data_IF_944160568394
#
_entry.id   IF_944160568394
#
_cell.length_a   1.000
_cell.length_b   1.000
_cell.length_c   1.000
_cell.angle_alpha   90.00
_cell.angle_beta   90.00
_cell.angle_gamma   90.00
#
_symmetry.space_group_name_H-M   'P 1'
#
loop_
_entity.id
_entity.type
_entity.pdbx_description
1 polymer ?
#
# COMPACT_ATOMS: atom_id res chain seq x y z
N UNK A 1 -0.79 13.59 -36.89
CA UNK A 1 0.19 14.97 -36.75
C UNK A 1 1.13 13.74 -36.80
N UNK A 2 2.47 13.73 -37.14
CA UNK A 2 3.81 12.37 -37.65
C UNK A 2 4.48 13.49 -36.67
N UNK A 3 5.08 13.06 -35.58
CA UNK A 3 6.11 13.33 -34.96
C UNK A 3 7.62 12.91 -35.11
N UNK A 4 8.33 14.19 -35.67
CA UNK A 4 9.42 13.72 -36.03
C UNK A 4 10.63 12.99 -35.58
N UNK A 5 10.95 12.70 -36.18
CA UNK A 5 11.52 10.87 -35.79
C UNK A 5 13.44 11.73 -34.12
N UNK A 6 13.74 12.73 -34.01
CA UNK A 6 14.14 13.65 -33.13
C UNK A 6 12.84 13.34 -31.42
N UNK A 7 11.91 13.90 -32.22
CA UNK A 7 10.96 13.76 -31.12
C UNK A 7 10.95 12.75 -30.45
N UNK A 8 10.27 11.24 -30.85
CA UNK A 8 10.21 10.25 -30.69
C UNK A 8 11.30 9.72 -29.92
N UNK A 9 12.48 9.73 -30.14
CA UNK A 9 13.25 9.06 -29.91
C UNK A 9 13.75 10.30 -28.06
N UNK A 10 13.58 11.79 -28.39
CA UNK A 10 13.33 12.66 -26.92
C UNK A 10 12.59 11.64 -26.14
N UNK A 11 10.63 11.51 -26.77
CA UNK A 11 10.31 11.51 -25.70
C UNK A 11 10.52 10.01 -25.26
N UNK A 12 10.71 9.30 -25.79
CA UNK A 12 11.00 7.17 -25.30
C UNK A 12 11.93 7.82 -24.23
N UNK A 13 13.45 8.61 -24.40
CA UNK A 13 14.23 8.63 -23.30
C UNK A 13 13.92 9.33 -22.00
N UNK A 14 12.87 10.27 -22.31
CA UNK A 14 12.23 11.30 -21.25
C UNK A 14 11.66 9.70 -20.49
N UNK A 15 10.75 9.17 -20.85
CA UNK A 15 9.94 7.82 -20.77
C UNK A 15 10.21 7.01 -19.82
N UNK A 16 12.06 6.55 -20.48
CA UNK A 16 12.36 5.93 -19.71
C UNK A 16 13.67 6.40 -18.25
N UNK A 17 13.95 7.53 -18.21
CA UNK A 17 14.14 8.04 -17.34
C UNK A 17 13.05 8.36 -15.99
N UNK A 18 11.82 8.58 -16.08
CA UNK A 18 11.06 8.50 -15.51
C UNK A 18 10.75 6.98 -14.41
N UNK A 19 10.66 6.27 -15.15
CA UNK A 19 10.69 5.28 -14.73
C UNK A 19 11.60 4.32 -14.17
N UNK A 20 12.66 4.79 -14.62
CA UNK A 20 13.86 5.16 -13.62
C UNK A 20 13.80 5.84 -11.91
N UNK A 21 13.69 7.14 -12.15
CA UNK A 21 13.45 7.63 -10.81
C UNK A 21 12.17 7.17 -10.26
N UNK A 22 11.19 7.03 -10.83
CA UNK A 22 10.19 6.17 -9.90
C UNK A 22 10.27 5.24 -9.36
N UNK A 23 11.24 3.84 -9.55
CA UNK A 23 10.94 2.88 -9.71
C UNK A 23 12.22 3.15 -8.18
N UNK A 24 13.39 3.40 -8.49
CA UNK A 24 14.38 4.09 -7.50
C UNK A 24 14.04 4.83 -6.13
N UNK A 25 13.36 5.70 -6.38
CA UNK A 25 12.49 6.36 -5.51
C UNK A 25 11.27 5.56 -4.77
N UNK A 26 10.82 4.71 -5.26
CA UNK A 26 9.71 3.76 -4.90
C UNK A 26 10.67 2.18 -3.90
N UNK A 27 11.57 2.10 -4.46
CA UNK A 27 12.57 1.04 -3.35
C UNK A 27 13.36 1.49 -2.47
N UNK A 28 13.76 3.18 -2.74
CA UNK A 28 14.51 3.71 -1.29
C UNK A 28 13.50 4.10 -0.29
N UNK A 29 12.40 4.39 -0.91
CA UNK A 29 11.40 5.36 -0.08
C UNK A 29 10.79 3.40 1.10
N UNK A 30 10.32 2.47 0.35
CA UNK A 30 10.15 1.65 1.16
C UNK A 30 11.41 0.98 1.71
N UNK A 31 12.73 1.24 1.47
CA UNK A 31 13.56 0.83 2.66
C UNK A 31 14.27 1.04 3.55
N UNK A 32 13.67 2.47 3.37
CA UNK A 32 13.90 3.55 4.63
C UNK A 32 12.96 3.17 5.80
N UNK A 33 11.70 2.99 5.38
CA UNK A 33 10.83 2.75 5.86
C UNK A 33 10.09 1.00 6.35
N UNK A 34 10.86 0.14 6.10
CA UNK A 34 10.37 -1.39 5.72
C UNK A 34 9.67 -1.70 7.09
N UNK A 35 9.60 -1.36 7.84
CA UNK A 35 9.14 -2.04 9.04
C UNK A 35 7.64 -1.39 8.98
N UNK A 36 7.28 -0.15 8.13
CA UNK A 36 5.92 0.20 8.16
C UNK A 36 5.35 -0.39 7.17
N UNK A 37 6.03 -0.45 6.11
CA UNK A 37 6.18 -1.15 4.61
C UNK A 37 5.44 -2.49 5.07
N UNK A 38 6.26 -3.30 5.08
CA UNK A 38 5.95 -4.76 6.15
C UNK A 38 4.33 -4.88 6.80
N UNK A 39 4.54 -3.93 7.66
CA UNK A 39 3.29 -4.18 8.56
C UNK A 39 2.13 -3.78 7.66
N UNK A 40 2.03 -3.20 6.73
CA UNK A 40 1.06 -2.48 5.75
C UNK A 40 0.43 -3.75 5.07
N UNK A 41 1.61 -4.60 4.57
CA UNK A 41 1.23 -5.57 3.59
C UNK A 41 1.18 -6.60 4.67
N UNK A 42 1.28 -6.76 5.87
CA UNK A 42 0.59 -7.52 7.02
C UNK A 42 -0.50 -7.26 7.49
N UNK A 43 -1.41 -6.17 7.24
CA UNK A 43 -3.07 -5.73 7.31
C UNK A 43 -3.52 -6.11 6.03
N UNK A 44 -3.15 -6.11 4.71
CA UNK A 44 -3.73 -6.32 3.40
C UNK A 44 -4.11 -7.99 3.50
N UNK A 45 -5.37 -8.01 3.19
CA UNK A 45 -6.46 -9.27 3.18
C UNK A 45 -5.46 -10.25 2.20
N UNK A 46 -4.88 -9.77 1.24
CA UNK A 46 -3.67 -10.63 0.35
C UNK A 46 -3.00 -11.23 0.38
N UNK A 47 -1.72 -10.16 1.00
CA UNK A 47 -0.31 -10.39 1.47
C UNK A 47 -0.21 -10.67 2.52
N UNK A 48 -0.96 -10.77 3.84
CA UNK A 48 -0.95 -11.13 4.70
C UNK A 48 0.08 -12.19 5.31
N UNK A 49 -0.56 -13.56 5.05
CA UNK A 49 0.20 -14.54 4.69
C UNK A 49 1.49 -14.48 4.50
N UNK A 50 1.95 -13.82 3.74
CA UNK A 50 3.39 -13.34 2.67
C UNK A 50 4.49 -12.44 2.68
N UNK A 51 3.29 -11.19 3.55
CA UNK A 51 3.88 -10.31 4.11
C UNK A 51 5.52 -9.75 4.20
N UNK A 52 6.20 -10.92 4.57
CA UNK A 52 7.85 -11.31 4.73
C UNK A 52 8.13 -11.30 3.48
N UNK A 53 7.79 -12.27 2.57
CA UNK A 53 9.16 -12.48 1.85
C UNK A 53 8.47 -11.49 0.50
N UNK A 54 7.26 -11.12 0.60
CA UNK A 54 6.53 -10.07 -0.50
C UNK A 54 7.19 -9.03 -0.65
N UNK A 55 7.17 -8.38 0.66
CA UNK A 55 7.89 -6.87 1.05
C UNK A 55 9.36 -7.10 0.80
N UNK A 56 9.94 -8.01 0.77
CA UNK A 56 11.62 -8.08 0.03
C UNK A 56 11.04 -8.23 -1.47
N UNK A 57 10.78 -9.32 -1.77
CA UNK A 57 10.02 -9.20 -2.97
C UNK A 57 9.67 -8.56 -4.28
N UNK A 58 8.81 -6.85 -3.62
CA UNK A 58 8.96 -6.00 -4.49
C UNK A 58 9.65 -5.23 -4.15
N UNK A 59 10.40 -4.85 -3.26
CA UNK A 59 11.95 -4.13 -3.60
C UNK A 59 12.96 -4.24 -3.76
N UNK A 60 13.23 -5.91 -4.18
CA UNK A 60 14.17 -6.55 -5.04
C UNK A 60 13.59 -6.29 -6.87
N UNK A 61 12.37 -6.76 -7.05
CA UNK A 61 11.97 -6.57 -8.55
C UNK A 61 11.77 -4.53 -8.94
N UNK A 62 11.19 -3.81 -7.80
CA UNK A 62 11.85 -2.11 -8.26
C UNK A 62 12.94 -2.27 -8.50
N UNK A 63 14.17 -2.40 -7.87
CA UNK A 63 15.66 -1.89 -7.86
C UNK A 63 15.74 -2.83 -9.48
N UNK A 64 15.23 -4.31 -9.64
CA UNK A 64 16.03 -4.70 -10.50
C UNK A 64 15.46 -4.34 -12.51
N UNK A 65 13.93 -3.56 -11.98
CA UNK A 65 13.37 -3.38 -13.44
C UNK A 65 14.34 -1.70 -13.35
N UNK A 66 14.42 -0.83 -12.43
CA UNK A 66 15.30 0.45 -12.68
C UNK A 66 16.71 -0.46 -13.63
N UNK A 67 17.37 -1.23 -12.93
CA UNK A 67 18.33 -1.79 -13.52
C UNK A 67 18.38 -1.97 -15.05
N UNK A 68 17.46 -3.06 -14.96
CA UNK A 68 17.07 -3.44 -16.84
C UNK A 68 16.86 -2.26 -17.67
N UNK A 69 15.91 -1.15 -17.18
CA UNK A 69 15.43 -0.07 -17.94
C UNK A 69 17.49 0.95 -18.25
N UNK A 70 17.92 0.93 -17.16
CA UNK A 70 18.77 2.20 -17.58
C UNK A 70 19.72 1.47 -18.44
N UNK A 71 20.20 -0.29 -18.19
CA UNK A 71 20.94 -0.67 -19.27
C UNK A 71 20.17 -1.20 -20.61
N UNK A 72 20.72 0.01 -21.65
CA UNK A 72 20.06 0.08 -23.35
C UNK A 72 20.12 -1.48 -23.90
N UNK A 73 20.42 -2.63 -23.56
CA UNK A 73 20.67 -3.78 -23.78
C UNK A 73 19.23 -4.56 -23.13
N UNK A 74 19.25 -4.42 -21.89
CA UNK A 74 17.63 -4.41 -21.58
C UNK A 74 16.66 -3.98 -21.73
N UNK A 75 16.83 -2.77 -21.43
CA UNK A 75 15.87 -1.71 -21.63
C UNK A 75 14.20 -2.10 -21.96
N UNK A 76 14.44 -3.23 -23.23
CA UNK A 76 13.08 -3.54 -23.76
C UNK A 76 12.39 -4.64 -22.57
N UNK A 77 13.22 -5.17 -22.25
CA UNK A 77 12.42 -6.12 -21.05
C UNK A 77 12.28 -5.65 -19.69
N UNK A 78 13.07 -4.28 -19.26
CA UNK A 78 12.89 -3.63 -18.48
C UNK A 78 11.12 -3.17 -18.66
N UNK A 79 11.10 -2.50 -19.44
CA UNK A 79 9.99 -1.85 -19.99
C UNK A 79 8.59 -2.75 -19.66
N UNK A 80 9.17 -4.11 -20.42
CA UNK A 80 7.48 -5.13 -20.26
C UNK A 80 7.42 -5.43 -19.01
N UNK A 81 8.70 -5.81 -18.32
CA UNK A 81 8.59 -5.57 -16.38
C UNK A 81 7.90 -4.49 -16.27
N UNK A 82 8.26 -3.16 -15.85
CA UNK A 82 7.59 -1.92 -15.23
C UNK A 82 6.18 -2.18 -15.93
N UNK A 83 5.94 -2.31 -17.53
CA UNK A 83 4.38 -2.59 -17.54
C UNK A 83 3.48 -3.69 -16.82
N UNK A 84 4.05 -4.40 -16.97
CA UNK A 84 3.57 -5.89 -16.33
C UNK A 84 3.77 -5.41 -14.58
N UNK A 85 4.19 -5.18 -13.76
CA UNK A 85 4.29 -4.46 -12.39
C UNK A 85 3.34 -3.64 -12.40
N UNK A 86 3.06 -2.63 -13.13
CA UNK A 86 2.27 -1.26 -12.69
C UNK A 86 0.76 -1.65 -13.26
N UNK A 87 0.49 -2.76 -14.00
CA UNK A 87 -0.77 -3.20 -13.82
C UNK A 87 -1.11 -4.55 -12.59
N UNK A 88 -0.23 -5.00 -12.55
CA UNK A 88 -0.19 -6.30 -11.03
C UNK A 88 -0.54 -5.23 -9.96
N UNK A 89 -0.12 -4.20 -9.60
CA UNK A 89 -0.18 -3.20 -8.74
C UNK A 89 -1.56 -2.51 -8.88
N UNK A 90 -1.96 -2.30 -9.74
CA UNK A 90 -3.72 -1.55 -10.50
C UNK A 90 -4.46 -2.54 -10.41
N UNK A 91 -4.48 -3.80 -10.67
CA UNK A 91 -5.26 -4.67 -10.24
C UNK A 91 -5.37 -4.86 -8.45
N UNK A 92 -4.20 -4.64 -7.93
CA UNK A 92 -4.36 -4.91 -6.77
C UNK A 92 -5.06 -4.04 -5.99
N UNK A 93 -5.02 -3.02 -6.37
CA UNK A 93 -5.30 -1.71 -5.33
C UNK A 93 -6.81 -1.94 -6.18
N UNK A 94 -7.58 -2.27 -7.64
CA UNK A 94 -8.85 -2.21 -7.74
C UNK A 94 -9.54 -3.21 -6.94
N UNK A 95 -9.23 -4.09 -6.66
CA UNK A 95 -9.46 -5.22 -6.20
C UNK A 95 -10.07 -5.01 -4.37
N UNK A 96 -8.65 -4.93 -3.88
CA UNK A 96 -8.66 -3.72 -2.48
C UNK A 96 -10.34 -2.75 -2.28
N UNK A 97 -10.64 -1.95 -3.36
CA UNK A 97 -10.95 -0.83 -3.41
C UNK A 97 -12.56 -1.15 -3.93
N UNK A 98 -12.54 -2.34 -4.26
CA UNK A 98 -14.36 -2.88 -4.79
C UNK A 98 -14.52 -4.21 -4.10
N UNK A 99 -13.99 -4.80 -3.35
CA UNK A 99 -14.03 -6.26 -2.85
C UNK A 99 -13.63 -6.33 -0.85
N UNK A 100 -12.46 -5.33 -0.64
CA UNK A 100 -11.75 -5.34 0.62
C UNK A 100 -12.80 -4.34 1.17
N UNK A 101 -12.89 -5.06 2.91
CA UNK A 101 -13.60 -4.77 3.78
C UNK A 101 -12.95 -3.08 4.22
N UNK A 102 -12.05 -3.42 4.64
CA UNK A 102 -10.85 -2.78 5.05
C UNK A 102 -9.77 -2.09 3.51
N UNK A 103 -9.11 -1.24 3.71
CA UNK A 103 -8.42 -0.56 3.02
C UNK A 103 -7.01 0.05 4.02
N UNK A 104 -5.91 -0.82 3.82
CA UNK A 104 -4.91 -0.12 4.56
C UNK A 104 -4.30 1.24 4.77
N UNK A 105 -3.52 1.41 5.02
CA UNK A 105 -2.73 3.01 5.08
C UNK A 105 -1.83 2.68 4.02
N UNK A 106 -1.37 3.95 3.41
CA UNK A 106 -0.36 3.78 2.17
C UNK A 106 1.07 3.87 2.32
N UNK A 107 2.05 3.28 2.52
CA UNK A 107 3.27 2.89 3.07
C UNK A 107 4.00 3.26 1.56
N UNK A 108 4.56 5.01 0.80
CA UNK A 108 5.61 5.20 0.05
C UNK A 108 5.70 5.95 -0.38
N UNK A 109 6.46 7.34 1.04
CA UNK A 109 7.09 8.55 0.92
C UNK A 109 5.77 9.48 0.22
N UNK A 110 6.25 10.26 -0.53
CA UNK A 110 4.88 11.34 -0.95
C UNK A 110 4.15 10.41 -1.75
N UNK A 111 4.11 9.35 -2.48
CA UNK A 111 2.82 8.19 -2.31
C UNK A 111 2.20 8.05 -1.41
N UNK A 112 2.80 8.08 -0.25
CA UNK A 112 1.72 7.87 1.30
C UNK A 112 0.69 9.14 1.27
N UNK A 113 1.07 10.45 0.51
CA UNK A 113 0.39 11.33 0.95
C UNK A 113 -1.18 11.31 -0.57
N UNK A 114 -1.44 10.27 -1.32
CA UNK A 114 -1.84 10.36 -2.04
C UNK A 114 -3.63 9.32 -1.66
N UNK A 115 -4.63 9.40 -1.85
CA UNK A 115 -5.71 8.77 -1.82
C UNK A 115 -5.51 7.10 -2.68
N UNK A 116 -5.77 6.24 -2.71
CA UNK A 116 -6.12 4.83 -3.26
C UNK A 116 -6.85 5.17 -4.66
N UNK A 117 -7.50 6.02 -4.63
CA UNK A 117 -7.89 6.51 -6.55
C UNK A 117 -6.90 7.39 -6.98
N UNK A 118 -5.92 8.24 -6.36
CA UNK A 118 -5.20 8.89 -6.90
C UNK A 118 -3.82 8.10 -7.56
N UNK A 119 -3.58 6.55 -6.63
CA UNK A 119 -2.37 6.34 -6.72
C UNK A 119 -2.84 5.30 -8.06
N UNK A 120 -4.66 4.20 -8.44
CA UNK A 120 -4.71 3.90 -9.37
C UNK A 120 -4.67 4.38 -10.92
N UNK A 121 -5.06 6.37 -10.58
CA UNK A 121 -4.98 6.68 -11.39
C UNK A 121 -3.76 7.19 -11.98
N UNK A 122 -2.73 7.38 -11.18
CA UNK A 122 -0.98 7.24 -11.06
C UNK A 122 -0.38 6.32 -11.72
N UNK A 123 -0.84 4.97 -11.44
CA UNK A 123 -0.19 3.86 -11.63
C UNK A 123 -0.66 3.47 -13.43
N UNK A 124 -2.12 3.68 -13.53
CA UNK A 124 -2.42 3.44 -15.03
C UNK A 124 -2.33 4.62 -16.24
N UNK A 125 -1.91 5.88 -15.74
CA UNK A 125 -0.53 6.70 -16.60
C UNK A 125 0.39 6.30 -17.14
N UNK A 126 1.20 5.61 -15.50
CA UNK A 126 2.34 4.71 -16.35
C UNK A 126 2.30 3.84 -16.67
N UNK A 127 1.19 2.94 -17.06
CA UNK A 127 0.87 1.97 -18.04
C UNK A 127 1.57 2.72 -19.20
N UNK A 128 0.29 3.29 -19.54
CA UNK A 128 -0.04 4.21 -21.16
C UNK A 128 1.20 4.76 -21.32
N UNK A 129 2.07 5.04 -20.51
CA UNK A 129 3.59 5.58 -20.76
C UNK A 129 4.66 4.35 -20.92
N UNK A 130 4.05 3.35 -20.44
CA UNK A 130 5.18 1.98 -20.99
C UNK A 130 4.94 1.58 -22.15
N UNK A 131 3.03 1.35 -22.30
CA UNK A 131 3.23 1.32 -23.58
C UNK A 131 3.11 2.09 -25.28
N UNK A 132 3.96 3.32 -24.76
CA UNK A 132 4.07 4.13 -25.42
C UNK A 132 5.67 4.19 -25.75
N UNK A 133 6.32 4.10 -25.00
CA UNK A 133 8.05 3.24 -24.86
C UNK A 133 7.90 2.30 -25.49
N UNK A 134 7.21 1.20 -25.34
CA UNK A 134 7.22 0.21 -25.80
C UNK A 134 7.19 0.07 -27.68
N UNK A 135 6.23 0.93 -27.56
CA UNK A 135 5.33 1.53 -29.38
C UNK A 135 6.85 1.95 -29.85
N UNK A 136 7.22 3.18 -29.63
CA UNK A 136 8.22 3.96 -30.36
C UNK A 136 9.43 3.27 -30.00
N UNK A 137 9.45 2.12 -29.31
CA UNK A 137 11.10 1.27 -29.64
C UNK A 137 11.20 0.65 -30.79
N UNK A 138 11.79 1.22 -31.92
CA UNK A 138 12.15 0.74 -33.14
C UNK A 138 12.36 -1.31 -32.79
N UNK A 139 11.31 -1.80 -33.23
CA UNK A 139 11.24 -3.37 -33.31
C UNK A 139 10.89 -3.60 -34.75
N UNK A 140 11.39 -5.29 -35.39
CA UNK A 140 11.26 -5.67 -36.27
C UNK A 140 9.49 -5.60 -37.10
N UNK A 141 8.80 -5.94 -35.61
CA UNK A 141 7.95 -6.49 -35.66
C UNK A 141 6.10 -5.74 -36.14
N UNK A 142 5.32 -6.09 -36.04
CA UNK A 142 4.29 -4.83 -36.78
C UNK A 142 3.39 -4.63 -35.52
N UNK A 143 3.10 -3.48 -35.67
CA UNK A 143 2.49 -2.69 -34.33
C UNK A 143 1.35 -3.53 -33.95
N UNK A 144 0.81 -4.16 -34.62
CA UNK A 144 -0.45 -5.18 -33.81
C UNK A 144 -0.04 -6.42 -33.16
N UNK A 145 1.44 -6.90 -33.54
CA UNK A 145 2.19 -7.62 -32.72
C UNK A 145 2.23 -7.47 -31.05
N UNK A 146 3.13 -6.27 -31.34
CA UNK A 146 3.13 -5.44 -29.78
C UNK A 146 2.25 -5.29 -29.28
N UNK A 147 0.97 -4.95 -29.33
CA UNK A 147 -0.42 -5.08 -28.86
C UNK A 147 -0.99 -6.53 -28.16
N UNK A 148 -0.94 -7.37 -29.25
CA UNK A 148 -1.22 -8.90 -28.70
C UNK A 148 -0.20 -8.88 -27.71
N UNK A 149 1.11 -8.51 -27.44
CA UNK A 149 2.03 -9.07 -26.78
C UNK A 149 1.59 -8.05 -25.25
N UNK A 150 1.75 -7.08 -25.41
CA UNK A 150 0.86 -5.84 -24.52
C UNK A 150 -0.71 -6.56 -23.45
N UNK A 151 -1.36 -6.70 -24.13
CA UNK A 151 -2.75 -7.53 -23.85
C UNK A 151 -2.48 -8.94 -23.34
N UNK A 152 -1.88 -9.53 -23.82
CA UNK A 152 -1.22 -10.76 -23.00
C UNK A 152 -0.72 -10.22 -21.89
N UNK A 153 0.34 -9.74 -21.71
CA UNK A 153 1.15 -9.19 -20.13
C UNK A 153 0.20 -9.04 -19.13
N UNK A 154 -0.58 -8.18 -19.77
CA UNK A 154 -1.45 -7.43 -18.73
C UNK A 154 -2.64 -8.55 -18.65
N UNK A 155 -3.21 -9.41 -19.64
CA UNK A 155 -3.82 -10.29 -18.89
C UNK A 155 -3.38 -11.32 -17.96
N UNK A 156 -2.32 -11.35 -18.38
CA UNK A 156 -1.28 -12.78 -17.28
C UNK A 156 -1.13 -12.17 -16.21
N UNK A 157 -0.84 -10.59 -15.81
CA UNK A 157 -0.84 -9.94 -15.04
C UNK A 157 -2.11 -9.75 -13.57
N UNK A 158 -3.29 -9.75 -14.61
CA UNK A 158 -4.20 -9.94 -13.80
C UNK A 158 -4.45 -10.93 -13.58
N UNK A 159 -4.45 -12.36 -13.89
CA UNK A 159 -4.68 -13.75 -13.82
C UNK A 159 -4.10 -13.52 -12.80
N UNK A 160 -2.76 -13.57 -12.50
CA UNK A 160 -1.52 -13.82 -11.35
C UNK A 160 -2.19 -12.90 -10.10
N UNK A 161 -2.20 -12.02 -10.57
CA UNK A 161 -3.42 -11.47 -8.98
C UNK A 161 -4.29 -11.67 -8.78
N UNK A 162 -5.43 -11.92 -9.40
CA UNK A 162 -6.66 -12.33 -9.39
C UNK A 162 -6.55 -13.87 -8.63
N UNK A 163 -5.82 -14.86 -9.11
CA UNK A 163 -5.27 -16.15 -8.44
C UNK A 163 -4.44 -16.17 -7.00
N UNK A 164 -3.80 -15.20 -7.00
CA UNK A 164 -3.20 -15.27 -5.46
C UNK A 164 -4.55 -14.64 -4.78
N UNK A 165 -4.84 -13.38 -5.06
CA UNK A 165 -6.39 -12.97 -4.15
C UNK A 165 -7.42 -14.31 -3.96
N UNK A 166 -7.71 -14.99 -4.87
CA UNK A 166 -8.78 -16.40 -4.48
C UNK A 166 -8.47 -17.29 -3.74
N UNK A 167 -6.63 -17.58 -3.72
CA UNK A 167 -5.44 -18.35 -2.82
C UNK A 167 -5.70 -17.90 -1.27
N UNK A 168 -5.25 -16.17 -1.44
CA UNK A 168 -5.28 -16.07 -0.01
C UNK A 168 -6.74 -15.75 1.08
N UNK A 169 -7.58 -15.89 0.01
CA UNK A 169 -9.11 -15.39 0.57
C UNK A 169 -9.16 -17.25 1.48
N UNK A 170 -9.34 -17.96 0.46
CA UNK A 170 -9.59 -19.08 0.81
C UNK A 170 -8.73 -19.38 2.08
N UNK A 171 -7.17 -19.14 2.06
CA UNK A 171 -6.48 -19.88 3.40
C UNK A 171 -7.08 -18.85 4.62
N UNK A 172 -7.42 -17.86 4.43
CA UNK A 172 -8.19 -16.68 5.62
C UNK A 172 -9.00 -17.05 6.42
N UNK A 173 -10.26 -18.02 5.62
CA UNK A 173 -11.13 -18.20 5.34
C UNK A 173 -11.08 -19.48 5.99
N UNK A 174 -10.29 -20.45 5.52
CA UNK A 174 -10.23 -22.29 6.35
C UNK A 174 -9.20 -22.19 6.61
N UNK A 175 -8.55 -21.86 7.03
CA UNK A 175 -6.73 -21.71 7.62
C UNK A 175 -7.41 -20.78 9.07
N UNK A 176 -7.34 -20.50 10.13
CA UNK A 176 -6.77 -20.00 11.35
C UNK A 176 -5.25 -19.85 11.35
N UNK A 177 -5.12 -18.72 10.38
CA UNK A 177 -3.76 -18.21 10.74
C UNK A 177 -4.43 -17.27 11.91
N UNK A 178 -4.00 -16.77 12.79
CA UNK A 178 -3.88 -16.37 14.17
C UNK A 178 -3.71 -14.84 13.57
N UNK A 179 -3.85 -14.16 12.74
CA UNK A 179 -3.63 -12.95 12.23
C UNK A 179 -4.73 -11.83 13.06
N UNK A 180 -3.95 -11.28 13.99
CA UNK A 180 -5.14 -10.12 14.69
C UNK A 180 -5.32 -8.92 13.49
N UNK A 181 -6.62 -9.43 13.19
CA UNK A 181 -7.59 -8.30 12.35
C UNK A 181 -7.74 -7.25 13.84
N UNK A 182 -7.13 -6.24 14.21
CA UNK A 182 -7.63 -5.06 14.73
C UNK A 182 -8.67 -3.86 14.38
N UNK A 183 -9.66 -4.54 15.05
CA UNK A 183 -10.70 -3.81 14.57
C UNK A 183 -9.98 -1.94 14.76
N UNK A 184 -10.48 -1.10 13.15
CA UNK A 184 -9.91 0.45 13.99
C UNK A 184 -11.21 1.05 14.45
N UNK A 185 -12.07 0.68 14.88
CA UNK A 185 -12.97 1.03 15.76
C UNK A 185 -12.96 0.52 16.98
N UNK A 186 -11.69 0.13 17.60
CA UNK A 186 -11.22 -0.23 18.79
C UNK A 186 -11.23 1.20 19.88
N UNK A 187 -12.98 1.17 20.36
CA UNK A 187 -12.98 2.19 21.50
C UNK A 187 -13.08 3.73 20.59
N UNK A 188 -14.46 3.77 20.59
CA UNK A 188 -14.58 5.28 20.41
C UNK A 188 -14.40 6.07 22.16
N UNK A 189 -13.56 6.77 22.34
CA UNK A 189 -14.05 7.74 23.62
C UNK A 189 -14.83 8.37 23.86
N UNK A 190 -15.53 7.29 25.00
CA UNK A 190 -16.67 7.87 26.08
C UNK A 190 -17.21 9.11 26.20
N UNK A 191 -15.85 9.32 27.34
CA UNK A 191 -15.53 10.11 28.14
C UNK A 191 -13.79 10.49 28.43
N UNK A 192 -13.78 11.51 29.13
CA UNK A 192 -12.31 11.58 29.39
C UNK A 192 -12.41 12.46 30.94
N UNK A 193 -11.63 12.32 32.10
CA UNK A 193 -11.85 13.20 33.21
C UNK A 193 -10.10 13.03 33.54
N UNK A 194 -9.65 14.10 33.67
CA UNK A 194 -8.56 15.00 34.06
C UNK A 194 -8.44 14.42 36.26
N UNK A 195 -7.50 13.79 36.23
CA UNK A 195 -7.68 13.21 37.71
C UNK A 195 -7.00 13.95 38.20
N UNK A 196 -5.96 15.46 37.81
CA UNK A 196 -4.95 16.55 38.62
C UNK A 196 -3.89 15.80 39.68
N UNK A 197 -3.71 14.45 39.45
CA UNK A 197 -2.51 13.87 40.46
C UNK A 197 -2.36 12.65 39.80
N UNK A 198 -1.15 12.39 39.63
CA UNK A 198 -0.51 10.82 39.23
C UNK A 198 -0.45 9.87 39.59
N UNK A 199 -0.91 9.95 41.37
CA UNK A 199 -0.91 8.91 42.09
C UNK A 199 -1.82 8.01 41.69
N UNK A 200 -2.69 8.07 41.33
CA UNK A 200 -4.55 7.41 40.56
C UNK A 200 -3.38 6.23 39.31
N UNK A 201 -3.96 4.53 40.58
CA UNK A 201 -4.02 3.63 39.30
C UNK A 201 -5.70 2.75 39.00
N UNK A 202 -6.08 2.44 38.02
CA UNK A 202 -7.07 1.61 37.79
C UNK A 202 -6.89 0.50 38.92
N UNK A 203 -8.01 0.39 39.73
CA UNK A 203 -8.25 -0.77 40.49
C UNK A 203 -9.36 -2.08 40.26
N UNK A 204 -10.10 -1.39 39.36
CA UNK A 204 -11.19 -2.51 38.88
C UNK A 204 -12.31 -1.61 38.17
N UNK A 205 -13.10 -1.92 37.45
CA UNK A 205 -14.66 -1.83 37.07
C UNK A 205 -15.81 -2.23 37.07
N UNK A 206 -16.96 -2.12 37.07
CA UNK A 206 -18.30 -2.39 37.47
C UNK A 206 -19.16 -1.49 36.08
N UNK A 207 -20.11 -2.33 35.69
CA UNK A 207 -20.97 -1.82 35.12
C UNK A 207 -21.23 -0.25 34.56
N UNK A 208 -21.20 0.40 36.08
CA UNK A 208 -22.04 1.52 36.36
C UNK A 208 -20.58 2.52 37.06
N UNK A 209 -19.30 1.78 37.17
CA UNK A 209 -18.49 2.26 38.10
C UNK A 209 -17.25 1.98 37.81
N UNK A 210 -16.34 3.05 37.62
CA UNK A 210 -14.60 2.99 37.86
C UNK A 210 -13.92 2.88 39.21
N UNK A 211 -12.98 2.25 39.47
CA UNK A 211 -12.30 2.35 40.71
C UNK A 211 -10.87 2.91 40.42
N UNK A 212 -11.26 3.61 41.23
CA UNK A 212 -9.44 4.45 41.49
C UNK A 212 -8.35 3.94 42.70
N UNK A 213 -7.74 3.37 42.78
CA UNK A 213 -7.03 3.28 44.19
C UNK A 213 -5.31 4.43 43.78
N UNK A 214 -5.11 4.41 44.91
CA UNK A 214 -3.94 5.71 44.96
C UNK A 214 -2.42 5.01 45.55
N UNK A 215 -1.68 5.15 45.16
CA UNK A 215 -0.30 4.60 45.50
C UNK A 215 -0.02 5.36 46.74
N UNK A 216 -0.08 6.78 47.06
CA UNK A 216 -0.11 7.32 48.22
C UNK A 216 -0.91 7.60 49.01
N UNK A 217 -2.27 7.00 49.51
CA UNK A 217 -2.92 7.15 50.07
C UNK A 217 -3.85 5.28 49.67
N UNK A 218 -2.88 4.30 50.00
CA UNK A 218 -3.80 2.86 49.91
C UNK A 218 -5.07 2.40 50.41
N UNK A 219 -5.35 3.08 51.70
CA UNK A 219 -6.36 2.70 52.13
C UNK A 219 -7.76 3.65 51.19
N UNK A 220 -7.07 4.75 50.57
CA UNK A 220 -8.73 5.44 50.36
C UNK A 220 -8.61 4.69 48.28
N UNK A 221 -9.73 4.77 48.33
CA UNK A 221 -10.52 4.01 46.42
C UNK A 221 -11.32 5.16 46.67
N UNK A 222 -11.07 6.13 45.42
CA UNK A 222 -11.90 6.98 44.28
C UNK A 222 -12.77 5.88 43.47
N UNK A 223 -14.02 6.29 43.61
CA UNK A 223 -15.18 5.97 42.56
C UNK A 223 -15.68 7.07 41.64
N UNK A 224 -15.46 6.55 40.37
CA UNK A 224 -16.13 7.46 38.97
C UNK A 224 -17.26 6.61 38.38
N UNK A 225 -18.10 7.47 38.21
CA UNK A 225 -19.19 6.54 36.88
C UNK A 225 -18.70 6.30 36.06
N UNK A 226 -19.46 5.21 35.55
CA UNK A 226 -18.99 4.83 33.72
C UNK A 226 -19.31 6.05 32.71
N UNK A 227 -20.23 6.71 33.17
CA UNK A 227 -20.90 7.71 32.46
C UNK A 227 -20.39 9.52 32.28
N UNK A 228 -18.44 9.14 31.94
CA UNK A 228 -18.28 10.25 32.24
C UNK A 228 -18.64 11.22 30.95
N UNK A 229 -19.42 12.20 31.75
CA UNK A 229 -20.00 12.90 30.74
C UNK A 229 -19.30 14.00 29.78
N UNK A 230 -18.68 14.24 28.85
CA UNK A 230 -17.83 14.99 28.32
C UNK A 230 -17.87 16.51 28.23
N UNK A 231 -17.13 16.73 29.35
CA UNK A 231 -17.28 18.45 29.86
C UNK A 231 -16.29 19.46 28.13
N UNK A 232 -17.21 19.58 27.42
CA UNK A 232 -16.59 20.33 25.89
C UNK A 232 -15.63 21.81 26.65
N UNK A 233 -14.52 21.66 26.48
CA UNK A 233 -13.65 23.31 26.25
C UNK A 233 -14.41 23.97 25.34
N UNK A 234 -14.81 24.61 25.50
CA UNK A 234 -15.03 26.07 24.53
C UNK A 234 -13.99 27.14 25.01
N UNK A 235 -13.01 27.07 24.32
CA UNK A 235 -11.92 27.99 24.31
C UNK A 235 -12.32 29.73 24.26
N UNK A 236 -12.13 30.48 25.00
CA UNK A 236 -11.73 31.69 24.77
C UNK A 236 -10.88 32.47 24.63
#
# INVERSE_FOLDING_TARGET
MKLTATNREKLKSTINYLFILLFVYAAVSKTLDFQNFQAQLGLSPLLSAFADYVSIGVILVEVLIAVLIAIPRFRLIGLYSAFSLMVMFSTYIFIILNYSSFIPCSCGGILEKMTWKQHLIFNLIFVLLAATSIALTKTKAPTKNILIRLGGCALLSVAVVAVLFLMSEEMIQHKNSFIRRFPHAAATKTGEIDLKYSGYYFAGATSDKIYLANYTAPLQISVIDSNIRQNNHFAY
#
